data_IF_953403630275
#
_entry.id   IF_953403630275
#
_cell.length_a   1.000
_cell.length_b   1.000
_cell.length_c   1.000
_cell.angle_alpha   90.00
_cell.angle_beta   90.00
_cell.angle_gamma   90.00
#
_symmetry.space_group_name_H-M   'P 1'
#
loop_
_entity.id
_entity.type
_entity.pdbx_description
1 polymer ?
#
# COMPACT_ATOMS: atom_id res chain seq x y z
N UNK A 1 -11.34 25.20 2.96
CA UNK A 1 -10.12 25.27 2.86
C UNK A 1 -10.12 24.14 4.11
N UNK A 2 -9.80 23.02 4.20
CA UNK A 2 -9.16 22.32 5.37
C UNK A 2 -8.26 22.65 6.21
N UNK A 3 -8.74 22.60 7.29
CA UNK A 3 -7.53 23.36 8.35
C UNK A 3 -6.54 22.09 8.24
N UNK A 4 -5.52 22.37 7.61
CA UNK A 4 -3.78 21.05 8.36
C UNK A 4 -3.74 21.18 9.82
N UNK A 5 -3.91 19.92 9.95
CA UNK A 5 -3.54 19.37 11.71
C UNK A 5 -2.34 19.47 11.58
N UNK A 6 -1.88 19.49 13.13
CA UNK A 6 -0.14 19.47 13.30
C UNK A 6 0.38 18.59 12.77
N UNK A 7 0.01 16.71 12.92
CA UNK A 7 0.60 16.08 12.59
C UNK A 7 0.72 16.33 10.68
N UNK A 8 -0.14 16.56 9.74
CA UNK A 8 -0.15 17.12 8.54
C UNK A 8 0.73 17.91 8.29
N UNK A 9 0.79 19.23 8.94
CA UNK A 9 1.73 19.97 8.74
C UNK A 9 3.34 19.81 9.39
N UNK A 10 3.32 18.94 9.87
CA UNK A 10 4.63 18.32 10.33
C UNK A 10 4.97 16.95 9.16
N UNK A 11 4.48 16.24 8.53
CA UNK A 11 4.57 15.34 7.39
C UNK A 11 4.86 16.56 5.92
N UNK A 12 4.52 17.70 5.76
CA UNK A 12 4.20 18.34 4.84
C UNK A 12 5.73 18.95 5.22
N UNK A 13 5.76 19.13 6.08
CA UNK A 13 7.14 19.48 5.74
C UNK A 13 8.74 18.75 6.04
N UNK A 14 8.25 17.87 6.52
CA UNK A 14 9.45 16.61 6.03
C UNK A 14 9.43 16.34 4.55
N UNK A 15 8.51 16.28 3.82
CA UNK A 15 8.29 16.41 2.56
C UNK A 15 9.47 17.26 2.18
N UNK A 16 9.06 18.56 2.36
CA UNK A 16 9.56 20.08 1.80
C UNK A 16 11.08 19.69 1.85
N UNK A 17 11.74 19.17 3.55
CA UNK A 17 12.87 19.29 3.40
C UNK A 17 13.78 17.92 2.65
N UNK A 18 13.24 16.91 2.49
CA UNK A 18 13.85 15.94 1.06
C UNK A 18 13.59 15.82 0.23
N UNK A 19 12.57 16.71 -0.52
CA UNK A 19 12.47 17.64 -1.76
C UNK A 19 13.57 18.24 -2.11
N UNK A 20 13.43 19.46 -1.18
CA UNK A 20 14.75 20.35 -1.25
C UNK A 20 16.23 19.41 -1.19
N UNK A 21 16.65 18.19 -0.57
CA UNK A 21 17.67 17.53 -0.72
C UNK A 21 17.85 17.26 -1.86
N UNK A 22 17.15 16.16 -1.97
CA UNK A 22 16.82 16.02 -3.99
C UNK A 22 17.23 17.02 -4.90
N UNK A 23 16.53 17.90 -4.83
CA UNK A 23 16.56 19.20 -5.81
C UNK A 23 17.79 20.02 -5.26
N UNK A 24 17.87 20.10 -4.39
CA UNK A 24 18.74 21.78 -3.88
C UNK A 24 20.16 21.28 -3.10
N UNK A 25 20.31 19.96 -3.16
CA UNK A 25 21.40 19.32 -2.14
C UNK A 25 21.35 19.81 -0.57
N UNK A 26 20.64 20.39 -0.26
CA UNK A 26 20.49 21.09 0.79
C UNK A 26 19.88 20.16 1.90
N UNK A 27 21.15 20.06 3.12
CA UNK A 27 20.70 18.97 4.06
C UNK A 27 19.49 19.63 5.33
N UNK A 28 18.34 18.57 5.58
CA UNK A 28 17.79 19.35 6.34
C UNK A 28 18.26 19.67 7.76
N UNK A 29 17.49 20.95 8.66
CA UNK A 29 18.01 21.14 9.62
C UNK A 29 17.77 20.58 10.88
N UNK A 30 18.63 19.99 11.51
CA UNK A 30 18.42 19.24 12.69
C UNK A 30 18.17 19.73 13.88
N UNK A 31 18.27 20.54 13.87
CA UNK A 31 17.45 21.57 15.01
C UNK A 31 15.87 21.51 15.17
N UNK A 32 15.37 21.02 13.90
CA UNK A 32 13.82 21.23 13.86
C UNK A 32 13.32 19.56 14.19
N UNK A 33 12.48 19.54 14.52
CA UNK A 33 11.35 17.94 14.29
C UNK A 33 11.56 17.14 13.12
N UNK A 34 11.05 18.28 12.32
CA UNK A 34 11.06 17.71 10.49
C UNK A 34 12.09 17.25 9.90
N UNK A 35 13.20 18.06 10.28
CA UNK A 35 14.14 18.17 9.82
C UNK A 35 14.62 17.02 10.37
N UNK A 36 15.09 16.35 11.51
CA UNK A 36 14.95 15.02 12.14
C UNK A 36 14.65 14.15 11.42
N UNK A 37 13.62 14.13 11.44
CA UNK A 37 12.87 13.03 10.58
C UNK A 37 13.33 12.98 9.42
N UNK A 38 13.28 14.22 8.61
CA UNK A 38 13.84 13.80 7.13
C UNK A 38 15.52 13.20 7.11
N UNK A 39 16.21 13.50 7.60
CA UNK A 39 17.60 13.02 8.00
C UNK A 39 17.59 11.64 7.89
N UNK A 40 16.77 11.19 9.14
CA UNK A 40 16.78 9.75 9.06
C UNK A 40 15.94 8.50 8.10
N UNK A 41 15.28 9.26 7.33
CA UNK A 41 14.63 8.83 5.87
C UNK A 41 16.11 9.15 4.58
N UNK A 42 16.26 9.94 4.65
CA UNK A 42 17.41 10.48 3.49
C UNK A 42 18.36 9.29 3.27
N UNK A 43 18.76 8.64 4.01
CA UNK A 43 19.89 7.55 4.41
C UNK A 43 19.25 6.30 3.42
N UNK A 44 18.12 6.11 3.41
CA UNK A 44 17.20 4.80 2.67
C UNK A 44 17.06 6.04 0.96
N UNK A 45 16.98 6.67 0.77
CA UNK A 45 16.67 7.85 -0.55
C UNK A 45 17.65 7.68 -1.41
N UNK A 46 17.51 7.39 -2.85
CA UNK A 46 18.77 7.32 -3.78
C UNK A 46 19.12 8.72 -3.57
N UNK A 47 20.62 8.89 -4.44
CA UNK A 47 21.67 10.12 -3.68
C UNK A 47 20.89 11.41 -4.62
N UNK A 48 20.85 12.04 -4.38
CA UNK A 48 20.54 13.45 -5.80
C UNK A 48 21.75 13.47 -6.92
N UNK A 49 20.26 13.53 -8.20
CA UNK A 49 20.87 13.42 -9.40
C UNK A 49 20.76 11.61 -9.73
N UNK A 50 20.22 10.90 -9.05
CA UNK A 50 19.89 9.41 -9.41
C UNK A 50 18.10 9.25 -9.02
N UNK A 51 17.93 10.27 -8.96
CA UNK A 51 16.27 10.16 -8.40
C UNK A 51 15.75 11.70 -8.70
N UNK A 52 14.41 11.93 -9.11
CA UNK A 52 13.64 12.79 -9.68
C UNK A 52 12.30 13.20 -8.13
N UNK A 53 12.33 13.98 -7.63
CA UNK A 53 11.29 14.55 -6.11
C UNK A 53 10.26 15.13 -6.84
N UNK A 54 8.89 14.68 -6.20
CA UNK A 54 7.88 15.47 -6.20
C UNK A 54 7.14 15.55 -7.49
N UNK A 55 7.19 14.42 -8.23
CA UNK A 55 6.80 14.13 -10.01
C UNK A 55 5.20 14.01 -9.94
N UNK A 56 4.78 15.20 -10.49
CA UNK A 56 3.36 15.30 -10.73
C UNK A 56 3.20 14.38 -12.07
N UNK A 57 2.11 13.50 -12.21
CA UNK A 57 1.77 13.27 -13.45
C UNK A 57 0.26 13.50 -13.53
N UNK A 58 -0.26 13.60 -14.50
CA UNK A 58 -1.54 14.14 -15.40
C UNK A 58 -1.87 13.21 -16.54
N UNK A 59 -2.04 12.26 -16.64
CA UNK A 59 -2.53 11.64 -17.77
C UNK A 59 -3.47 11.07 -18.24
N UNK A 60 -3.72 10.37 -19.17
CA UNK A 60 -5.00 9.30 -19.41
C UNK A 60 -4.31 8.18 -19.95
N UNK A 61 -5.28 7.32 -18.76
CA UNK A 61 -4.82 5.85 -19.26
C UNK A 61 -6.25 5.28 -19.36
N UNK A 62 -6.14 4.42 -20.98
CA UNK A 62 -7.24 3.64 -21.21
C UNK A 62 -8.70 4.17 -20.95
N UNK A 63 -8.83 5.47 -21.26
CA UNK A 63 -10.29 6.34 -20.32
C UNK A 63 -10.00 6.65 -19.05
N UNK A 64 -9.26 6.58 -18.56
CA UNK A 64 -9.17 6.98 -17.08
C UNK A 64 -8.45 8.19 -17.23
N UNK A 65 -8.81 9.48 -16.00
CA UNK A 65 -7.63 10.50 -16.05
C UNK A 65 -7.33 9.87 -14.72
N UNK A 66 -5.78 10.38 -14.78
CA UNK A 66 -5.58 10.04 -13.23
C UNK A 66 -3.90 11.52 -12.73
N UNK A 67 -4.43 11.82 -11.64
CA UNK A 67 -3.55 13.02 -11.47
C UNK A 67 -2.59 12.35 -10.19
N UNK A 68 -1.44 12.31 -10.48
CA UNK A 68 -0.69 11.32 -9.29
C UNK A 68 0.87 12.01 -8.85
N UNK A 69 1.28 12.02 -7.79
CA UNK A 69 2.20 13.00 -7.29
C UNK A 69 3.02 11.81 -6.58
N UNK A 70 4.48 11.58 -7.23
CA UNK A 70 5.41 10.52 -6.66
C UNK A 70 6.58 11.13 -5.60
N UNK A 71 6.46 10.81 -4.69
CA UNK A 71 7.49 11.22 -3.97
C UNK A 71 8.83 11.48 -4.35
N UNK A 72 9.64 10.18 -5.04
CA UNK A 72 10.82 9.99 -5.12
C UNK A 72 10.57 8.73 -6.25
N UNK A 73 10.97 8.81 -7.66
CA UNK A 73 11.44 8.03 -8.77
C UNK A 73 12.93 7.97 -8.93
N UNK A 74 13.35 6.97 -9.20
CA UNK A 74 14.99 6.68 -9.96
C UNK A 74 14.85 6.94 -11.21
N UNK A 75 15.96 7.33 -11.72
CA UNK A 75 16.73 7.95 -13.02
C UNK A 75 16.85 6.39 -13.95
N UNK A 76 16.51 6.86 -14.94
CA UNK A 76 17.68 5.64 -15.84
C UNK A 76 18.56 5.25 -15.72
N UNK A 77 19.27 3.94 -15.80
CA UNK A 77 18.61 2.59 -16.12
C UNK A 77 18.29 2.24 -15.01
N UNK A 78 18.08 2.79 -13.73
CA UNK A 78 17.25 1.87 -12.63
C UNK A 78 15.82 2.61 -12.38
N UNK A 79 14.92 1.52 -12.12
CA UNK A 79 13.87 2.06 -12.03
C UNK A 79 13.08 1.76 -10.46
N UNK A 80 12.52 2.41 -10.08
CA UNK A 80 11.77 2.38 -8.98
C UNK A 80 10.75 3.82 -8.29
N UNK A 81 10.02 3.01 -7.38
CA UNK A 81 9.55 4.19 -6.80
C UNK A 81 9.56 4.64 -5.35
N UNK A 82 9.57 5.53 -4.43
CA UNK A 82 9.51 5.78 -3.30
C UNK A 82 8.28 6.35 -2.55
N UNK A 83 7.92 6.05 -1.40
CA UNK A 83 6.98 7.18 -0.85
C UNK A 83 7.31 7.11 0.60
N UNK A 84 7.15 8.41 1.17
CA UNK A 84 7.64 9.00 2.84
C UNK A 84 6.21 8.74 3.33
N UNK A 85 6.20 8.27 4.54
CA UNK A 85 5.32 8.44 5.45
C UNK A 85 5.28 8.40 6.67
N UNK A 86 4.99 9.78 7.22
CA UNK A 86 5.20 10.00 8.92
C UNK A 86 3.73 9.48 9.49
N UNK A 87 4.45 8.60 10.95
CA UNK A 87 3.31 7.45 11.35
C UNK A 87 3.32 8.04 13.16
N UNK A 88 2.44 8.09 13.59
CA UNK A 88 2.52 8.08 14.81
C UNK A 88 2.79 6.23 15.45
N UNK A 89 2.37 5.78 14.30
CA UNK A 89 2.55 4.32 15.14
C UNK A 89 2.79 3.28 13.31
N UNK A 90 4.08 2.58 13.87
CA UNK A 90 4.28 1.22 13.22
C UNK A 90 3.36 0.50 12.60
N UNK A 91 2.37 0.01 13.62
CA UNK A 91 1.30 -0.91 13.39
C UNK A 91 0.85 -0.74 11.63
N UNK A 92 0.64 0.59 11.26
CA UNK A 92 0.18 1.38 10.12
C UNK A 92 0.93 1.09 9.00
N UNK A 93 2.56 0.72 9.53
CA UNK A 93 3.21 0.31 8.20
C UNK A 93 2.91 -1.27 7.24
N UNK A 94 3.01 -0.87 6.22
CA UNK A 94 2.67 -2.24 4.93
C UNK A 94 3.52 -3.46 5.18
N UNK A 95 3.56 -4.64 5.41
CA UNK A 95 4.41 -5.64 5.03
C UNK A 95 4.75 -5.62 4.32
N UNK A 96 5.81 -6.67 3.65
CA UNK A 96 6.07 -6.40 2.19
C UNK A 96 5.40 -7.22 1.51
N UNK A 97 4.48 -7.97 1.65
CA UNK A 97 3.37 -8.81 1.44
C UNK A 97 2.01 -8.00 1.18
N UNK A 98 1.23 -6.53 1.80
CA UNK A 98 0.85 -6.11 2.01
C UNK A 98 1.05 -4.78 0.94
N UNK A 99 2.55 -4.33 0.73
CA UNK A 99 2.61 -3.48 -0.32
C UNK A 99 2.93 -4.38 -1.47
N UNK A 100 3.10 -5.81 -1.23
CA UNK A 100 2.72 -6.00 -3.29
C UNK A 100 1.10 -6.37 -3.65
N UNK A 101 0.48 -5.58 -2.81
CA UNK A 101 -1.06 -5.65 -3.40
C UNK A 101 -1.40 -4.37 -3.17
N UNK A 102 -0.68 -3.06 -2.89
CA UNK A 102 -0.84 -1.95 -2.68
C UNK A 102 -1.24 -1.19 -3.72
N UNK A 103 -2.50 -0.42 -3.85
CA UNK A 103 -3.33 -0.01 -5.11
C UNK A 103 -1.98 1.39 -5.31
N UNK A 104 -1.48 1.84 -4.23
CA UNK A 104 -0.70 3.24 -4.47
C UNK A 104 0.37 2.88 -5.41
N UNK A 105 0.69 2.06 -4.95
CA UNK A 105 2.42 1.47 -5.42
C UNK A 105 2.20 0.85 -7.06
N UNK A 106 1.08 0.15 -7.12
CA UNK A 106 0.89 -0.18 -8.59
C UNK A 106 0.77 1.40 -9.53
N UNK A 107 0.03 2.05 -9.26
CA UNK A 107 -0.47 3.37 -9.53
C UNK A 107 0.68 3.75 -10.18
N UNK A 108 1.78 4.12 -9.20
CA UNK A 108 3.04 5.30 -9.28
C UNK A 108 3.59 4.15 -10.38
N UNK A 109 3.90 3.39 -10.13
CA UNK A 109 4.73 2.32 -11.54
C UNK A 109 4.07 2.71 -12.46
N UNK A 110 3.11 1.85 -12.84
CA UNK A 110 2.40 2.30 -13.96
C UNK A 110 1.92 3.56 -14.91
N UNK A 111 2.00 4.72 -13.76
CA UNK A 111 1.66 5.77 -14.01
C UNK A 111 3.37 6.49 -14.68
N UNK A 112 4.40 6.18 -13.83
CA UNK A 112 6.11 6.28 -14.46
C UNK A 112 6.02 5.48 -15.45
N UNK A 113 5.67 4.73 -15.71
CA UNK A 113 6.21 3.44 -17.35
C UNK A 113 5.69 4.62 -18.08
N UNK A 114 3.79 4.71 -18.37
CA UNK A 114 3.37 5.29 -19.42
C UNK A 114 3.64 6.84 -19.63
N UNK A 115 4.32 7.56 -18.30
CA UNK A 115 4.86 8.47 -18.24
C UNK A 115 6.46 8.94 -19.30
N UNK A 116 7.50 8.22 -18.76
CA UNK A 116 8.58 7.80 -19.51
C UNK A 116 8.35 6.95 -21.00
N UNK A 117 6.81 6.52 -21.33
CA UNK A 117 6.90 6.07 -22.62
C UNK A 117 7.23 4.98 -22.77
N UNK A 118 7.83 3.97 -21.57
CA UNK A 118 8.80 2.84 -21.88
C UNK A 118 7.82 1.74 -21.94
N UNK A 119 7.69 0.65 -21.88
CA UNK A 119 6.96 -0.77 -22.32
C UNK A 119 7.61 -1.51 -21.05
N UNK A 120 6.85 -2.08 -20.44
CA UNK A 120 7.19 -2.81 -18.79
C UNK A 120 8.00 -4.18 -19.04
N UNK A 121 7.90 -4.34 -20.73
CA UNK A 121 8.62 -5.25 -21.22
C UNK A 121 9.88 -5.32 -21.33
N UNK A 122 10.54 -3.76 -21.63
CA UNK A 122 12.12 -3.54 -21.39
C UNK A 122 12.24 -2.64 -20.15
N UNK A 123 11.85 -2.89 -18.82
CA UNK A 123 12.03 -2.01 -17.53
C UNK A 123 12.38 -3.60 -16.72
N UNK A 124 12.42 -4.70 -17.00
CA UNK A 124 12.93 -5.70 -16.20
C UNK A 124 12.14 -5.17 -14.58
N UNK A 125 13.06 -5.54 -13.40
CA UNK A 125 12.60 -5.46 -12.08
C UNK A 125 12.37 -3.59 -11.71
N UNK A 126 11.70 -3.58 -10.84
CA UNK A 126 11.13 -2.20 -10.90
C UNK A 126 11.13 -1.98 -8.28
N UNK A 127 11.73 -1.59 -8.35
CA UNK A 127 12.16 -1.50 -6.85
C UNK A 127 10.99 -0.46 -6.48
N UNK A 128 9.48 -0.62 -5.47
CA UNK A 128 9.03 0.04 -4.65
C UNK A 128 9.36 0.06 -3.31
N UNK A 129 9.57 1.08 -2.97
CA UNK A 129 10.05 1.26 -1.50
C UNK A 129 9.42 2.11 -0.42
N UNK A 130 8.84 1.85 0.67
CA UNK A 130 7.84 2.77 1.53
C UNK A 130 8.52 3.29 2.98
N UNK A 131 8.96 4.71 3.22
CA UNK A 131 9.90 5.01 3.35
C UNK A 131 8.95 5.25 5.47
N UNK A 132 8.58 4.26 5.99
CA UNK A 132 8.02 5.44 7.24
C UNK A 132 8.82 5.66 8.63
N UNK A 133 8.23 7.07 8.81
CA UNK A 133 8.90 7.26 9.44
C UNK A 133 8.00 7.77 11.10
N UNK A 134 9.11 7.00 12.02
CA UNK A 134 8.06 7.37 13.24
C UNK A 134 7.67 8.54 14.20
N UNK A 135 7.26 9.25 14.21
CA UNK A 135 7.23 11.17 14.86
C UNK A 135 6.93 10.90 16.63
N UNK A 136 7.14 9.35 17.26
CA UNK A 136 6.63 9.36 18.98
C UNK A 136 8.07 9.19 19.08
N UNK A 137 8.98 8.82 18.39
CA UNK A 137 10.23 8.75 19.34
C UNK A 137 11.05 9.59 18.92
N UNK A 138 11.96 9.67 20.19
CA UNK A 138 13.08 10.83 20.56
C UNK A 138 14.12 10.94 19.79
N UNK A 139 14.44 9.79 19.42
CA UNK A 139 15.55 9.51 18.07
C UNK A 139 14.94 8.62 17.61
N UNK A 140 14.20 8.77 16.41
CA UNK A 140 13.77 8.00 15.00
C UNK A 140 14.63 7.44 14.24
N UNK A 141 13.87 6.04 13.83
CA UNK A 141 14.47 5.00 12.91
C UNK A 141 13.81 5.17 12.01
N UNK A 142 14.62 5.14 10.37
CA UNK A 142 13.45 5.04 9.73
C UNK A 142 13.05 3.52 8.96
N UNK A 143 11.79 2.92 9.10
CA UNK A 143 11.37 1.72 8.84
C UNK A 143 10.91 1.85 7.47
N UNK A 144 12.25 1.01 6.34
CA UNK A 144 11.87 1.07 4.89
C UNK A 144 10.83 -0.47 4.99
N UNK A 145 10.05 -0.59 3.88
CA UNK A 145 9.40 -1.59 2.91
C UNK A 145 9.53 -1.85 1.94
N UNK A 146 10.18 -2.76 1.20
CA UNK A 146 10.31 -2.64 0.30
C UNK A 146 9.71 -3.96 -0.79
N UNK A 147 9.49 -3.79 -2.00
CA UNK A 147 9.12 -5.14 -2.74
C UNK A 147 9.72 -4.70 -4.29
N UNK A 148 10.24 -5.69 -4.70
CA UNK A 148 11.19 -5.57 -6.35
C UNK A 148 10.01 -7.27 -6.77
N UNK A 149 9.60 -6.33 -7.92
CA UNK A 149 9.12 -7.20 -8.72
C UNK A 149 9.43 -6.84 -10.13
N UNK A 150 8.78 -7.25 -11.27
CA UNK A 150 8.71 -7.43 -12.81
C UNK A 150 7.47 -6.29 -13.27
N UNK A 151 7.97 -4.88 -13.83
CA UNK A 151 7.26 -4.53 -14.52
C UNK A 151 6.00 -5.07 -15.21
N UNK A 152 6.24 -5.88 -15.77
CA UNK A 152 5.29 -7.01 -16.35
C UNK A 152 4.16 -7.21 -15.78
N UNK A 153 4.33 -7.75 -14.42
CA UNK A 153 4.07 -8.38 -13.36
C UNK A 153 2.85 -6.69 -12.93
N UNK A 154 3.48 -5.98 -12.39
CA UNK A 154 2.91 -4.54 -12.11
C UNK A 154 1.95 -4.26 -12.86
N UNK A 155 2.04 -4.09 -14.22
CA UNK A 155 1.29 -3.65 -15.35
C UNK A 155 0.22 -5.05 -15.12
N UNK A 156 0.05 -6.00 -15.31
CA UNK A 156 -0.64 -7.40 -15.13
C UNK A 156 -1.90 -6.87 -14.37
N UNK A 157 -1.48 -6.55 -12.77
CA UNK A 157 -2.10 -6.09 -11.70
C UNK A 157 -2.88 -4.69 -11.73
N UNK A 158 -1.99 -4.07 -12.47
CA UNK A 158 -2.68 -2.76 -12.72
C UNK A 158 -4.09 -2.77 -14.03
N UNK A 159 -4.09 -3.91 -15.22
CA UNK A 159 -5.06 -3.91 -16.02
C UNK A 159 -6.46 -5.21 -15.22
N UNK A 160 -5.64 -5.74 -14.42
CA UNK A 160 -6.44 -7.15 -13.75
C UNK A 160 -7.18 -6.68 -12.32
N UNK A 161 -6.91 -5.71 -12.00
CA UNK A 161 -7.35 -5.15 -10.17
C UNK A 161 -7.76 -3.23 -10.21
N UNK A 162 -6.28 -2.66 -10.56
CA UNK A 162 -6.90 -1.04 -10.73
C UNK A 162 -7.56 -0.64 -11.80
N UNK A 163 -7.56 -0.62 -13.40
CA UNK A 163 -7.90 -0.23 -14.08
C UNK A 163 -9.83 -0.18 -13.42
N UNK A 164 -10.25 -1.59 -13.44
CA UNK A 164 -11.27 -2.00 -13.77
C UNK A 164 -12.25 -1.20 -12.65
N UNK A 165 -11.69 -1.02 -11.40
CA UNK A 165 -12.28 -0.22 -10.07
C UNK A 165 -11.66 1.18 -10.69
N UNK A 166 -11.27 1.69 -11.23
CA UNK A 166 -11.06 2.93 -11.40
C UNK A 166 -11.90 3.25 -13.11
N UNK A 167 -11.79 2.33 -13.72
CA UNK A 167 -13.37 2.26 -14.27
C UNK A 167 -14.71 2.60 -14.09
N UNK A 168 -14.34 1.69 -12.76
CA UNK A 168 -16.16 1.86 -12.27
C UNK A 168 -16.35 3.64 -11.98
N UNK A 169 -15.05 4.10 -11.05
CA UNK A 169 -14.97 5.22 -10.24
C UNK A 169 -15.03 6.39 -11.16
N UNK A 170 -14.69 6.50 -12.25
CA UNK A 170 -14.92 7.47 -13.38
C UNK A 170 -16.40 7.52 -13.92
N UNK A 171 -17.04 6.42 -14.06
CA UNK A 171 -18.46 6.41 -14.62
C UNK A 171 -19.41 6.54 -13.56
N UNK A 172 -19.57 6.23 -12.10
CA UNK A 172 -19.90 6.54 -10.96
C UNK A 172 -20.40 7.89 -10.85
N UNK A 173 -21.82 7.83 -10.43
CA UNK A 173 -22.08 9.31 -10.59
C UNK A 173 -21.65 9.92 -9.59
N UNK A 174 -21.51 11.61 -9.37
CA UNK A 174 -20.35 12.50 -9.25
C UNK A 174 -21.21 12.28 -7.91
N UNK A 175 -22.60 12.63 -8.20
CA UNK A 175 -23.81 13.56 -6.95
C UNK A 175 -23.08 12.70 -5.47
N UNK A 176 -22.65 12.88 -4.58
CA UNK A 176 -22.67 12.37 -3.29
C UNK A 176 -23.91 12.16 -2.55
N UNK A 177 -24.71 11.96 -3.28
CA UNK A 177 -26.12 11.86 -2.69
C UNK A 177 -26.59 10.28 -3.39
N UNK A 178 -25.89 9.77 -4.58
CA UNK A 178 -26.04 8.91 -5.47
C UNK A 178 -25.07 7.75 -5.11
N UNK A 179 -24.40 7.81 -3.72
CA UNK A 179 -23.32 6.72 -2.86
C UNK A 179 -23.95 6.19 -1.91
N UNK A 180 -23.56 5.22 -1.61
CA UNK A 180 -24.16 4.65 -0.23
C UNK A 180 -23.35 5.08 1.04
N UNK A 181 -24.37 5.72 2.10
CA UNK A 181 -23.50 6.49 3.20
C UNK A 181 -22.16 5.62 3.93
N UNK A 182 -20.79 5.62 4.26
CA UNK A 182 -20.00 5.05 4.77
C UNK A 182 -19.88 6.34 5.86
N UNK A 183 -20.56 6.44 6.95
CA UNK A 183 -20.63 6.74 7.96
C UNK A 183 -19.57 6.29 8.86
N UNK A 184 -19.08 5.65 9.33
CA UNK A 184 -17.75 5.03 9.86
C UNK A 184 -16.24 5.31 9.42
N UNK A 185 -16.46 5.63 7.87
CA UNK A 185 -15.34 6.21 7.31
C UNK A 185 -15.54 7.70 7.42
N UNK A 186 -16.50 8.49 8.20
CA UNK A 186 -16.26 9.74 7.76
C UNK A 186 -15.21 10.33 8.38
N UNK A 187 -14.52 9.62 9.91
CA UNK A 187 -13.45 10.14 10.29
C UNK A 187 -12.14 9.05 10.30
N UNK A 188 -12.02 8.73 9.52
CA UNK A 188 -10.81 8.09 8.25
C UNK A 188 -9.94 8.69 7.47
N UNK A 189 -8.85 8.76 7.97
CA UNK A 189 -7.91 9.49 6.82
C UNK A 189 -7.94 10.89 6.69
N UNK A 190 -8.53 11.48 7.75
CA UNK A 190 -8.62 12.91 7.84
C UNK A 190 -9.65 13.69 7.52
N UNK A 191 -10.24 12.84 7.54
CA UNK A 191 -11.62 13.10 7.66
C UNK A 191 -12.81 13.03 6.22
N UNK A 192 -13.79 13.07 6.24
CA UNK A 192 -14.77 13.28 4.97
C UNK A 192 -15.39 14.68 4.57
N UNK A 193 -15.12 14.78 3.53
CA UNK A 193 -15.78 16.46 2.86
C UNK A 193 -17.39 16.36 2.77
N UNK A 194 -17.51 15.11 2.41
CA UNK A 194 -19.26 15.14 2.03
C UNK A 194 -20.01 14.88 3.65
N UNK A 195 -19.00 14.94 4.67
CA UNK A 195 -19.94 14.78 5.85
C UNK A 195 -20.90 15.47 6.44
N UNK A 196 -21.02 16.41 6.24
CA UNK A 196 -22.19 17.67 6.29
C UNK A 196 -23.22 16.89 5.63
N UNK A 197 -22.92 17.09 3.85
CA UNK A 197 -24.58 16.20 3.14
C UNK A 197 -24.80 14.75 3.81
N UNK A 198 -24.04 13.72 3.72
CA UNK A 198 -24.08 12.32 4.36
C UNK A 198 -24.55 12.61 6.03
N UNK A 199 -24.19 13.73 6.37
CA UNK A 199 -25.40 13.70 8.09
C UNK A 199 -26.16 14.78 8.41
N UNK A 200 -26.31 15.53 6.80
CA UNK A 200 -27.55 16.42 6.76
C UNK A 200 -29.08 15.97 7.10
N UNK A 201 -29.36 14.54 6.23
CA UNK A 201 -30.86 13.81 6.47
C UNK A 201 -30.76 12.56 7.25
N UNK A 202 -29.74 12.55 8.76
CA UNK A 202 -29.39 11.54 9.59
C UNK A 202 -30.05 11.93 10.74
N UNK A 203 -31.52 11.21 11.32
CA UNK A 203 -31.75 11.37 12.46
C UNK A 203 -30.93 11.47 13.39
N UNK A 204 -30.67 12.35 14.41
CA UNK A 204 -30.47 12.69 16.00
C UNK A 204 -29.22 11.26 16.60
N UNK A 205 -30.56 10.08 16.30
CA UNK A 205 -29.94 8.80 16.95
C UNK A 205 -28.93 8.31 16.63
N UNK A 206 -28.95 8.04 14.83
CA UNK A 206 -28.08 7.91 13.61
C UNK A 206 -26.53 9.17 13.90
N UNK A 207 -27.16 10.27 14.01
CA UNK A 207 -25.76 10.83 14.06
C UNK A 207 -25.02 10.32 15.36
N UNK A 208 -25.68 10.19 16.50
CA UNK A 208 -25.27 9.98 17.88
C UNK A 208 -24.12 8.61 17.54
N UNK A 209 -25.01 7.45 16.99
CA UNK A 209 -24.73 6.19 16.40
C UNK A 209 -22.90 6.34 15.82
N UNK A 210 -23.01 7.42 15.02
CA UNK A 210 -22.09 7.36 13.81
C UNK A 210 -20.90 7.92 14.86
N UNK A 211 -21.03 9.13 15.66
CA UNK A 211 -20.01 9.47 16.05
C UNK A 211 -19.73 8.53 16.78
N UNK A 212 -20.12 7.62 17.69
CA UNK A 212 -20.19 6.50 18.52
C UNK A 212 -19.44 5.41 18.43
N UNK A 213 -19.59 5.30 17.16
CA UNK A 213 -19.05 3.89 16.26
C UNK A 213 -17.87 3.87 16.56
N UNK A 214 -17.18 2.94 17.04
CA UNK A 214 -15.51 2.55 16.19
C UNK A 214 -15.58 2.34 14.83
N UNK A 215 -14.51 3.38 14.77
CA UNK A 215 -13.74 2.94 13.29
C UNK A 215 -14.04 1.81 12.60
N UNK A 216 -14.11 1.72 11.54
CA UNK A 216 -13.98 0.75 10.58
C UNK A 216 -12.28 -0.27 11.31
N UNK A 217 -11.24 0.69 11.33
CA UNK A 217 -10.11 0.33 11.56
C UNK A 217 -9.84 -0.49 13.32
N UNK A 218 -11.18 0.44 14.26
CA UNK A 218 -11.03 -0.35 15.21
C UNK A 218 -11.65 -1.92 15.27
N UNK A 219 -12.47 -1.92 14.26
CA UNK A 219 -13.41 -3.00 14.19
C UNK A 219 -12.25 -3.75 13.59
N UNK A 220 -11.39 -4.06 12.84
CA UNK A 220 -10.46 -4.59 12.11
C UNK A 220 -9.53 -4.60 13.14
N UNK A 221 -9.11 -4.53 14.44
CA UNK A 221 -8.31 -4.76 15.20
C UNK A 221 -8.76 -5.74 16.30
N UNK A 222 -9.71 -4.73 16.91
CA UNK A 222 -10.75 -6.14 17.17
C UNK A 222 -10.99 -7.30 17.05
N UNK A 223 -11.05 -7.77 15.83
CA UNK A 223 -11.54 -8.89 15.00
C UNK A 223 -10.29 -9.65 14.92
N UNK A 224 -9.10 -9.25 14.91
CA UNK A 224 -7.65 -9.89 14.67
C UNK A 224 -7.13 -9.90 15.65
N UNK A 225 -7.17 -9.64 17.25
CA UNK A 225 -7.39 -9.74 17.97
C UNK A 225 -8.16 -11.05 19.37
N UNK A 226 -9.25 -10.58 18.23
CA UNK A 226 -10.21 -11.70 18.83
C UNK A 226 -10.09 -13.27 18.40
N UNK A 227 -9.79 -13.37 16.86
CA UNK A 227 -9.40 -14.47 16.04
C UNK A 227 -7.45 -14.74 16.87
N UNK A 228 -6.60 -14.16 17.17
CA UNK A 228 -6.03 -14.79 17.64
C UNK A 228 -5.76 -15.39 19.35
N UNK A 229 -6.62 -14.54 19.93
CA UNK A 229 -7.42 -15.07 21.21
C UNK A 229 -7.97 -16.43 21.02
N UNK A 230 -9.09 -16.72 19.88
CA UNK A 230 -9.10 -17.89 19.27
C UNK A 230 -8.37 -18.80 19.09
N UNK A 231 -7.05 -18.71 17.94
CA UNK A 231 -5.96 -19.31 17.88
C UNK A 231 -5.05 -19.78 18.91
N UNK A 232 -5.24 -18.95 20.29
CA UNK A 232 -4.37 -19.30 21.43
C UNK A 232 -5.18 -20.09 22.53
N UNK A 233 -6.54 -20.14 22.58
CA UNK A 233 -7.44 -21.03 22.92
C UNK A 233 -6.95 -21.90 22.53
N UNK A 234 -7.66 -22.17 20.76
CA UNK A 234 -7.02 -23.62 20.16
C UNK A 234 -5.67 -24.57 20.60
N UNK A 235 -4.68 -23.59 20.66
CA UNK A 235 -3.45 -24.10 21.46
C UNK A 235 -3.39 -24.52 22.07
N UNK A 236 -4.07 -23.45 23.31
CA UNK A 236 -4.00 -23.99 24.81
C UNK A 236 -5.00 -25.39 25.33
N UNK A 237 -5.60 -25.55 24.32
CA UNK A 237 -6.50 -26.72 24.78
C UNK A 237 -6.51 -28.05 24.19
N UNK A 238 -4.83 -27.71 23.89
CA UNK A 238 -4.29 -28.84 22.90
C UNK A 238 -4.63 -30.29 22.82
N UNK A 239 -5.02 -30.84 21.39
CA UNK A 239 -5.43 -31.91 21.08
C UNK A 239 -5.24 -33.03 22.05
N UNK A 240 -6.63 -32.95 22.52
CA UNK A 240 -7.08 -34.53 23.29
C UNK A 240 -7.61 -34.60 22.02
N UNK A 241 -7.00 -35.67 21.09
CA UNK A 241 -7.23 -36.36 20.46
C UNK A 241 -8.87 -36.98 21.04
N UNK A 242 -9.57 -36.39 20.69
CA UNK A 242 -10.97 -37.65 20.84
C UNK A 242 -11.32 -38.35 19.81
N UNK A 243 -10.12 -39.75 19.76
CA UNK A 243 -10.64 -40.55 18.76
C UNK A 243 -11.78 -41.40 18.66
N UNK A 244 -12.07 -40.40 17.21
CA UNK A 244 -13.91 -40.86 17.47
C UNK A 244 -13.67 -42.07 16.57
N UNK A 245 -13.95 -43.18 17.09
CA UNK A 245 -14.43 -44.73 17.09
C UNK A 245 -16.07 -44.91 16.49
N UNK A 246 -16.05 -44.99 14.80
CA UNK A 246 -17.32 -45.34 14.08
C UNK A 246 -17.97 -45.90 14.65
N UNK A 247 -19.12 -45.96 15.32
CA UNK A 247 -20.67 -46.69 15.37
C UNK A 247 -21.65 -46.48 15.44
N UNK A 248 -22.58 -47.26 14.49
CA UNK A 248 -23.56 -47.26 13.94
C UNK A 248 -24.91 -46.34 14.09
N UNK A 249 -26.01 -46.88 13.38
CA UNK A 249 -27.36 -45.74 13.54
C UNK A 249 -27.97 -46.76 13.71
N UNK A 250 -29.44 -46.84 13.44
CA UNK A 250 -30.39 -46.85 14.78
C UNK A 250 -31.05 -47.82 15.43
N UNK A 251 -32.18 -48.36 16.12
CA UNK A 251 -33.20 -47.80 15.73
C UNK A 251 -34.22 -46.42 16.96
N UNK A 252 -35.47 -46.45 16.07
CA UNK A 252 -36.94 -45.53 16.77
C UNK A 252 -37.27 -45.50 17.94
N UNK A 253 -38.19 -44.62 18.19
CA UNK A 253 -39.21 -44.39 18.96
C UNK A 253 -39.80 -44.69 19.99
N UNK A 254 -40.49 -43.76 21.27
CA UNK A 254 -41.19 -44.36 22.21
C UNK A 254 -41.62 -42.61 23.27
N UNK A 255 -42.09 -42.35 23.83
CA UNK A 255 -43.58 -41.35 23.72
C UNK A 255 -42.93 -40.37 24.53
N UNK A 256 -43.92 -39.24 25.03
CA UNK A 256 -43.63 -38.06 26.06
C UNK A 256 -43.98 -38.29 27.47
N UNK A 257 -44.39 -37.08 27.99
CA UNK A 257 -44.94 -37.19 29.42
C UNK A 257 -44.18 -37.40 30.88
N UNK A 258 -44.66 -36.51 32.10
CA UNK A 258 -44.90 -35.24 32.30
C UNK A 258 -44.26 -34.55 33.07
N UNK A 259 -44.67 -33.08 33.55
CA UNK A 259 -44.90 -31.96 34.03
C UNK A 259 -43.82 -31.86 35.60
N UNK A 260 -43.43 -30.51 35.84
CA UNK A 260 -43.03 -30.20 36.82
C UNK A 260 -42.64 -30.34 38.31
N UNK A 261 -41.86 -29.37 38.98
CA UNK A 261 -42.22 -28.13 38.93
C UNK A 261 -41.51 -26.75 39.88
N UNK A 262 -41.20 -25.80 39.72
CA UNK A 262 -40.99 -24.41 40.01
C UNK A 262 -39.96 -24.27 41.91
N UNK A 263 -38.58 -23.83 41.96
CA UNK A 263 -38.70 -23.06 43.20
C UNK A 263 -38.06 -21.60 42.96
N UNK A 264 -38.71 -21.15 43.36
CA UNK A 264 -38.36 -19.79 43.79
C UNK A 264 -37.30 -18.98 44.54
N UNK A 265 -37.13 -17.71 44.16
CA UNK A 265 -36.31 -16.99 45.05
C UNK A 265 -34.95 -16.62 45.60
N UNK A 266 -34.49 -15.92 46.49
CA UNK A 266 -35.01 -14.14 46.05
C UNK A 266 -33.97 -13.28 45.61
N UNK A 267 -34.44 -12.26 45.12
CA UNK A 267 -33.75 -10.80 45.19
C UNK A 267 -32.78 -10.33 46.45
N UNK A 268 -31.90 -9.34 46.07
CA UNK A 268 -31.54 -8.88 47.03
C UNK A 268 -29.94 -7.40 46.45
N UNK A 269 -29.88 -6.63 47.07
CA UNK A 269 -29.86 -5.44 46.47
C UNK A 269 -28.52 -4.20 46.30
N UNK A 270 -28.62 -3.82 45.20
CA UNK A 270 -27.68 -2.16 44.72
C UNK A 270 -26.47 -1.79 46.10
N UNK A 271 -25.24 -2.10 45.78
CA UNK A 271 -24.16 -1.36 46.49
C UNK A 271 -23.78 -0.69 45.16
N UNK A 272 -23.80 0.98 45.11
CA UNK A 272 -22.81 2.37 44.58
C UNK A 272 -21.52 1.96 45.19
N UNK A 273 -20.61 1.60 44.05
CA UNK A 273 -18.69 1.99 44.95
C UNK A 273 -18.61 3.03 44.00
N UNK A 274 -18.22 4.17 44.79
CA UNK A 274 -17.71 5.71 44.20
C UNK A 274 -16.38 4.79 43.66
N UNK A 275 -15.71 6.12 42.48
CA UNK A 275 -14.56 4.88 41.64
C UNK A 275 -13.46 6.03 42.53
N UNK A 276 -12.67 5.35 42.84
CA UNK A 276 -11.43 5.44 43.79
C UNK A 276 -10.35 5.71 42.70
N UNK A 277 -10.04 7.24 43.04
CA UNK A 277 -8.94 8.01 42.90
C UNK A 277 -7.95 7.18 43.44
N UNK A 278 -7.11 6.78 41.96
CA UNK A 278 -5.42 6.46 41.88
C UNK A 278 -4.68 7.47 42.27
N UNK A 279 -4.21 7.53 43.27
CA UNK A 279 -3.10 8.95 43.45
C UNK A 279 -2.04 8.19 42.95
N UNK A 280 -1.31 9.04 42.34
CA UNK A 280 0.27 9.25 41.78
C UNK A 280 1.40 9.06 42.77
N UNK A 281 2.14 8.08 43.38
CA UNK A 281 2.87 7.77 43.87
C UNK A 281 3.89 8.73 44.06
N UNK A 282 4.67 9.49 44.84
CA UNK A 282 5.68 10.45 44.72
C UNK A 282 6.91 9.95 45.11
N UNK A 283 8.01 10.17 43.72
CA UNK A 283 9.15 9.76 44.14
C UNK A 283 9.96 8.88 43.33
N UNK A 284 10.98 9.29 42.47
CA UNK A 284 11.84 8.58 41.83
C UNK A 284 12.77 9.53 41.63
N UNK A 285 13.58 10.00 42.38
CA UNK A 285 14.77 10.83 42.56
C UNK A 285 16.05 9.71 41.41
N UNK A 286 15.97 10.52 40.06
CA UNK A 286 17.26 9.71 39.33
C UNK A 286 18.20 10.57 39.63
N UNK A 287 19.33 9.72 40.07
CA UNK A 287 20.44 9.63 40.16
C UNK A 287 21.69 9.65 39.01
N UNK A 288 22.44 11.24 39.07
CA UNK A 288 23.08 10.70 37.64
C UNK A 288 24.04 9.89 37.41
N UNK A 289 24.02 8.92 36.44
CA UNK A 289 25.08 7.93 36.24
C UNK A 289 25.87 8.63 35.50
N UNK A 290 27.08 8.29 36.21
CA UNK A 290 28.65 8.82 35.51
C UNK A 290 29.17 8.00 34.83
N UNK A 291 29.77 8.68 33.34
CA UNK A 291 30.14 7.89 32.14
C UNK A 291 30.99 6.92 32.20
N UNK A 292 31.17 6.10 30.72
CA UNK A 292 31.74 5.49 30.55
C UNK A 292 32.28 5.53 28.78
N UNK A 293 33.16 5.77 28.64
CA UNK A 293 34.00 6.12 26.88
C UNK A 293 33.92 5.16 26.44
N UNK A 294 33.62 4.86 25.33
CA UNK A 294 33.47 3.89 24.62
C UNK A 294 35.09 3.54 24.20
N UNK A 295 35.65 2.40 23.62
CA UNK A 295 37.03 2.01 23.70
C UNK A 295 37.35 2.48 22.01
N UNK A 296 38.70 2.85 22.08
CA UNK A 296 38.79 4.00 21.41
C UNK A 296 39.69 2.33 20.00
N UNK A 297 38.50 2.70 18.72
CA UNK A 297 38.88 1.50 17.31
C UNK A 297 40.34 1.42 17.13
N UNK A 298 40.76 0.40 16.98
CA UNK A 298 42.18 0.16 16.47
C UNK A 298 42.13 -0.33 15.18
N UNK A 299 42.50 1.03 13.98
CA UNK A 299 42.58 0.56 12.52
C UNK A 299 43.95 -0.61 12.27
N UNK A 300 43.03 -1.86 11.79
CA UNK A 300 43.93 -2.20 11.21
C UNK A 300 44.49 -2.49 10.00
N UNK A 301 45.99 -2.31 9.88
CA UNK A 301 46.96 -2.10 8.40
C UNK A 301 46.08 -3.12 7.38
N UNK A 302 46.13 -2.45 5.82
CA UNK A 302 45.38 -2.73 4.91
C UNK A 302 46.20 -3.91 4.40
N UNK A 303 45.28 -5.18 4.00
CA UNK A 303 45.94 -6.50 3.32
C UNK A 303 45.99 -5.91 1.66
N UNK A 304 47.01 -5.54 0.60
CA UNK A 304 47.05 -5.82 -0.51
C UNK A 304 46.75 -7.21 -1.34
N UNK A 305 45.61 -7.01 -1.26
CA UNK A 305 45.11 -8.53 -3.00
C UNK A 305 46.29 -8.23 -3.94
N UNK A 306 46.86 -8.48 -3.77
CA UNK A 306 47.90 -8.66 -5.35
C UNK A 306 47.02 -9.23 -6.22
N UNK A 307 45.67 -9.46 -7.20
CA UNK A 307 45.88 -10.16 -8.12
C UNK A 307 45.73 -10.01 -9.40
N UNK A 308 46.59 -10.92 -9.61
CA UNK A 308 46.88 -11.59 -10.99
C UNK A 308 46.15 -11.54 -11.85
N UNK A 309 46.63 -10.86 -13.26
CA UNK A 309 45.75 -10.71 -14.65
C UNK A 309 45.50 -12.09 -14.90
N UNK A 310 43.71 -12.08 -14.74
CA UNK A 310 42.97 -13.15 -15.65
C UNK A 310 43.00 -13.62 -17.23
N UNK A 311 43.41 -14.63 -17.30
CA UNK A 311 43.45 -15.10 -19.20
C UNK A 311 42.33 -14.20 -19.87
N UNK A 312 42.45 -13.91 -20.57
CA UNK A 312 41.65 -13.31 -21.84
C UNK A 312 41.03 -14.40 -22.33
N UNK A 313 39.97 -15.10 -22.53
CA UNK A 313 39.03 -16.18 -22.88
C UNK A 313 38.62 -15.16 -24.19
N UNK A 314 38.74 -15.17 -25.50
CA UNK A 314 38.36 -14.86 -26.50
C UNK A 314 36.86 -15.28 -26.83
N UNK A 315 35.63 -14.58 -26.19
CA UNK A 315 34.50 -14.66 -26.31
C UNK A 315 34.15 -14.32 -28.25
N UNK A 316 33.39 -15.16 -29.08
CA UNK A 316 32.51 -14.29 -30.04
C UNK A 316 32.06 -13.44 -30.18
N UNK A 317 31.91 -12.26 -30.80
CA UNK A 317 31.29 -11.01 -31.03
C UNK A 317 29.59 -11.20 -30.50
N UNK A 318 29.31 -10.56 -29.50
CA UNK A 318 27.81 -11.08 -29.40
C UNK A 318 27.33 -10.08 -30.38
N UNK A 319 26.08 -10.56 -31.14
CA UNK A 319 25.32 -9.65 -32.12
C UNK A 319 25.18 -8.60 -31.82
N UNK A 320 25.34 -6.82 -31.99
CA UNK A 320 25.14 -5.89 -31.57
C UNK A 320 23.72 -5.67 -31.59
N UNK A 321 23.52 -4.93 -30.43
CA UNK A 321 22.30 -4.96 -29.41
C UNK A 321 21.18 -4.33 -30.71
N UNK A 322 21.65 -3.30 -31.20
CA UNK A 322 20.57 -2.42 -32.05
C UNK A 322 20.14 -3.58 -33.05
N UNK A 323 20.78 -4.17 -33.95
CA UNK A 323 20.29 -4.99 -34.96
C UNK A 323 18.61 -5.66 -34.78
N UNK A 324 19.11 -6.49 -33.57
CA UNK A 324 17.84 -7.54 -32.65
C UNK A 324 16.11 -6.20 -32.39
N UNK A 325 16.86 -4.76 -31.91
CA UNK A 325 15.59 -4.16 -32.04
C UNK A 325 14.56 -3.96 -33.32
N UNK A 326 15.96 -3.56 -34.17
CA UNK A 326 15.40 -3.14 -35.76
C UNK A 326 14.80 -3.98 -36.17
N UNK A 327 14.82 -5.13 -36.10
CA UNK A 327 14.41 -6.53 -36.49
C UNK A 327 12.94 -6.44 -35.59
N UNK A 328 12.60 -6.43 -34.41
CA UNK A 328 11.41 -6.70 -33.86
C UNK A 328 10.44 -6.00 -34.18
N UNK A 329 11.10 -3.96 -34.62
CA UNK A 329 10.65 -3.20 -34.84
C UNK A 329 9.99 -2.89 -36.09
N UNK A 330 10.83 -3.96 -37.39
CA UNK A 330 10.20 -4.41 -38.42
C UNK A 330 9.16 -5.68 -38.26
N UNK A 331 9.38 -6.29 -37.86
CA UNK A 331 8.08 -7.35 -37.78
C UNK A 331 7.06 -6.41 -37.39
N UNK A 332 7.12 -5.51 -36.05
CA UNK A 332 6.01 -5.27 -35.37
C UNK A 332 5.13 -3.92 -36.16
N UNK A 333 5.87 -3.42 -37.33
CA UNK A 333 5.26 -2.47 -38.44
C UNK A 333 4.61 -3.12 -39.31
N UNK A 334 5.16 -4.16 -39.80
CA UNK A 334 4.44 -5.74 -40.47
C UNK A 334 3.50 -6.05 -40.26
N UNK A 335 3.48 -6.14 -38.71
CA UNK A 335 2.37 -6.93 -38.38
C UNK A 335 0.75 -5.85 -38.11
N UNK A 336 1.31 -4.40 -37.94
CA UNK A 336 0.53 -3.19 -37.56
C UNK A 336 -0.20 -2.69 -39.14
N UNK A 337 0.95 -3.18 -40.33
CA UNK A 337 0.44 -2.61 -41.64
C UNK A 337 -0.93 -4.17 -41.87
N UNK A 338 -0.96 -5.33 -41.74
CA UNK A 338 -1.16 -6.51 -42.05
C UNK A 338 -2.64 -6.37 -41.61
N UNK A 339 -2.96 -5.82 -39.58
CA UNK A 339 -3.73 -5.71 -39.15
C UNK A 339 -4.52 -4.53 -39.57
N UNK A 340 -4.22 -3.26 -39.75
CA UNK A 340 -4.87 -2.14 -40.81
C UNK A 340 -5.57 -2.92 -42.20
N UNK A 341 -5.05 -3.39 -43.11
CA UNK A 341 -5.53 -3.84 -44.40
C UNK A 341 -6.65 -5.17 -44.03
N UNK A 342 -6.49 -5.52 -42.97
CA UNK A 342 -7.69 -6.70 -42.86
C UNK A 342 -8.51 -5.89 -42.06
N UNK A 343 -8.40 -4.99 -41.31
CA UNK A 343 -9.79 -3.86 -40.66
C UNK A 343 -10.16 -3.55 -42.00
N UNK A 344 -9.67 -2.79 -42.52
CA UNK A 344 -10.46 -2.18 -44.09
C UNK A 344 -11.09 -3.15 -44.78
N UNK A 345 -10.43 -4.25 -45.45
CA UNK A 345 -11.29 -5.67 -45.83
C UNK A 345 -12.31 -5.74 -45.42
N UNK A 346 -12.71 -6.33 -43.62
CA UNK A 346 -13.99 -6.21 -43.44
C UNK A 346 -14.73 -5.35 -43.25
N UNK A 347 -14.33 -3.75 -42.78
CA UNK A 347 -14.80 -2.62 -43.06
C UNK A 347 -15.95 -2.69 -44.38
N UNK A 348 -14.94 -2.96 -45.14
CA UNK A 348 -15.65 -3.70 -47.20
C UNK A 348 -16.91 -4.39 -46.62
N UNK A 349 -16.87 -4.95 -46.21
CA UNK A 349 -17.83 -6.36 -46.29
C UNK A 349 -19.30 -5.71 -45.86
N UNK A 350 -20.69 -5.95 -46.98
CA UNK A 350 -21.91 -5.50 -46.77
C UNK A 350 -22.58 -6.06 -45.81
N UNK A 351 -22.24 -6.98 -45.29
CA UNK A 351 -22.88 -7.70 -43.99
C UNK A 351 -22.48 -7.47 -42.58
N UNK A 352 -21.26 -6.39 -42.98
CA UNK A 352 -20.96 -6.07 -41.37
C UNK A 352 -21.52 -4.88 -40.76
N UNK A 353 -21.75 -4.90 -39.83
CA UNK A 353 -22.63 -3.61 -39.12
C UNK A 353 -21.38 -2.78 -38.70
N UNK A 354 -21.68 -1.42 -38.53
CA UNK A 354 -20.59 -0.58 -37.68
C UNK A 354 -20.07 -0.95 -35.91
N UNK A 355 -21.34 -1.84 -35.46
CA UNK A 355 -20.74 -2.18 -34.03
C UNK A 355 -19.45 -3.61 -34.36
N UNK A 356 -20.40 -4.38 -35.29
CA UNK A 356 -19.22 -5.54 -35.36
C UNK A 356 -17.96 -5.09 -36.10
N UNK A 357 -17.58 -4.02 -36.67
CA UNK A 357 -16.20 -3.63 -36.74
C UNK A 357 -15.69 -3.79 -35.67
N UNK A 358 -16.44 -2.38 -34.34
CA UNK A 358 -16.13 -1.81 -33.68
C UNK A 358 -15.39 -2.97 -32.63
N UNK A 359 -16.25 -3.86 -32.58
CA UNK A 359 -15.76 -5.21 -31.73
C UNK A 359 -14.52 -6.09 -31.72
N UNK A 360 -14.20 -5.96 -32.89
CA UNK A 360 -13.34 -6.69 -33.66
C UNK A 360 -11.82 -5.56 -34.00
N UNK A 361 -12.14 -4.42 -34.42
CA UNK A 361 -11.01 -3.24 -33.75
C UNK A 361 -11.09 -3.59 -32.19
N UNK A 362 -11.74 -3.66 -31.55
CA UNK A 362 -11.49 -3.98 -30.21
C UNK A 362 -11.06 -4.99 -29.82
N UNK A 363 -11.32 -6.41 -30.33
CA UNK A 363 -10.26 -7.47 -29.84
C UNK A 363 -9.49 -7.60 -30.89
N UNK A 364 -8.80 -6.93 -31.64
CA UNK A 364 -7.40 -7.12 -32.31
C UNK A 364 -6.31 -5.87 -31.64
N UNK A 365 -7.23 -4.67 -30.72
CA UNK A 365 -6.05 -4.17 -29.93
C UNK A 365 -5.91 -4.76 -28.65
N UNK A 366 -6.80 -6.08 -28.34
CA UNK A 366 -6.77 -6.73 -26.97
C UNK A 366 -5.39 -7.63 -27.32
N UNK A 367 -4.95 -8.01 -28.84
CA UNK A 367 -4.22 -8.95 -29.05
C UNK A 367 -2.47 -7.93 -29.47
N UNK A 368 -2.44 -6.83 -29.08
CA UNK A 368 -1.51 -5.76 -28.87
C UNK A 368 -0.47 -6.13 -28.08
N UNK A 369 -1.51 -6.52 -26.30
CA UNK A 369 -1.12 -6.80 -25.25
C UNK A 369 -0.62 -7.82 -24.93
N UNK A 370 -0.74 -9.07 -26.11
CA UNK A 370 -0.03 -10.13 -25.27
C UNK A 370 1.88 -10.07 -27.01
#
# INVERSE_FOLDING_TARGET
MRKTTPSAALGIEVHDHKERWIKERKSPPLNTPSGRLAAVGLALTPSPGQCEAEKQIKQTIDGVFWWVKIDVHHLEPSWGVYDYKTTSNLEYAHTPASLAEDFQRIIYVENLLMYKEVSPAQVGDVLSRWIYLPTYLKRPKAHPVDWVEKASITHDRYVDVVHPIALEVENASREPEDHPRHLDACDEFGGCEFREICHSNLSTKEKRRAIFAPSHKEKIVMASALMEKIKARAAANGDGVIETTANEKPPADVPPTPSSPSVDSPEDPAKDDPPKRRGRPPGSKNKPKSGEQPPEQQVLPGIEHDVGPEPEMDSPPLPERETVIDLLDAEFQTARLVMAQTIVKLASRPDLTVSDIRDLAGALTDLRLF
#
